data_IF_440100916108
#
_entry.id   IF_440100916108
#
_cell.length_a   1.000
_cell.length_b   1.000
_cell.length_c   1.000
_cell.angle_alpha   90.00
_cell.angle_beta   90.00
_cell.angle_gamma   90.00
#
_symmetry.space_group_name_H-M   'P 1'
#
loop_
_entity.id
_entity.type
_entity.pdbx_description
1 polymer ?
#
# COMPACT_ATOMS: atom_id res chain seq x y z
N UNK A 1 54.85 25.10 -7.03
CA UNK A 1 54.12 23.98 -6.13
C UNK A 1 54.65 22.75 -6.02
N UNK A 2 55.17 22.62 -5.04
CA UNK A 2 56.08 21.36 -4.43
C UNK A 2 55.49 20.38 -4.67
N UNK A 3 56.00 19.11 -5.44
CA UNK A 3 55.17 17.76 -5.74
C UNK A 3 54.42 17.21 -4.44
N UNK A 4 54.97 17.29 -3.75
CA UNK A 4 54.35 16.58 -2.27
C UNK A 4 53.09 17.22 -1.64
N UNK A 5 52.86 18.57 -2.24
CA UNK A 5 51.45 19.11 -2.07
C UNK A 5 50.49 19.25 -3.37
N UNK A 6 51.11 18.68 -4.43
CA UNK A 6 50.08 18.56 -5.19
C UNK A 6 49.72 16.93 -4.94
N UNK A 7 50.21 16.09 -4.67
CA UNK A 7 50.05 14.61 -4.35
C UNK A 7 48.96 14.68 -3.38
N UNK A 8 49.26 15.79 -2.02
CA UNK A 8 48.32 15.93 -0.82
C UNK A 8 47.04 16.08 -1.35
N UNK A 9 46.94 16.84 -2.34
CA UNK A 9 45.55 17.74 -3.44
C UNK A 9 45.16 16.62 -3.70
N UNK A 10 45.92 15.97 -4.41
CA UNK A 10 45.38 14.75 -5.43
C UNK A 10 44.31 13.80 -4.59
N UNK A 11 45.13 13.65 -3.35
CA UNK A 11 44.46 12.46 -2.47
C UNK A 11 43.37 13.04 -2.21
N UNK A 12 43.48 14.04 -1.48
CA UNK A 12 42.05 14.96 -1.15
C UNK A 12 41.06 14.70 -1.64
N UNK A 13 40.94 15.63 -2.86
CA UNK A 13 40.64 15.62 -4.10
C UNK A 13 39.51 14.18 -4.09
N UNK A 14 39.98 13.07 -4.08
CA UNK A 14 39.82 11.88 -4.38
C UNK A 14 38.83 11.26 -3.53
N UNK A 15 39.48 11.54 -1.75
CA UNK A 15 38.27 11.18 -0.99
C UNK A 15 37.27 12.13 -1.18
N UNK A 16 36.92 13.09 -1.58
CA UNK A 16 36.09 13.80 -1.63
C UNK A 16 35.39 13.18 -3.24
N UNK A 17 35.86 12.84 -3.63
CA UNK A 17 34.76 12.27 -4.72
C UNK A 17 34.91 10.83 -4.25
N UNK A 18 35.03 10.08 -3.76
CA UNK A 18 34.72 8.74 -3.16
C UNK A 18 33.72 9.22 -2.27
N UNK A 19 33.46 9.97 -1.47
CA UNK A 19 32.69 10.04 0.23
C UNK A 19 31.41 10.30 -0.98
N UNK A 20 31.52 11.31 -1.82
CA UNK A 20 30.44 12.07 -2.80
C UNK A 20 29.22 10.78 -3.48
N UNK A 21 30.27 9.85 -3.87
CA UNK A 21 29.85 8.46 -4.24
C UNK A 21 28.96 7.63 -3.85
N UNK A 22 29.89 7.90 -2.43
CA UNK A 22 28.74 6.91 -1.50
C UNK A 22 27.58 7.41 -0.59
N UNK A 23 28.04 8.37 -0.49
CA UNK A 23 26.47 9.41 -0.50
C UNK A 23 25.36 9.17 -1.36
N UNK A 24 25.45 9.68 -2.73
CA UNK A 24 25.00 9.54 -3.79
C UNK A 24 24.06 7.94 -3.64
N UNK A 25 24.79 7.17 -3.36
CA UNK A 25 24.70 5.42 -3.80
C UNK A 25 23.58 5.05 -2.47
N UNK A 26 24.17 5.49 -1.29
CA UNK A 26 23.06 5.76 0.12
C UNK A 26 21.82 5.81 -0.11
N UNK A 27 22.02 7.27 -0.51
CA UNK A 27 20.52 8.27 -1.32
C UNK A 27 19.57 7.28 -1.64
N UNK A 28 20.09 6.41 -2.67
CA UNK A 28 19.22 6.03 -3.93
C UNK A 28 18.61 4.95 -3.35
N UNK A 29 19.59 3.74 -2.67
CA UNK A 29 19.29 2.85 -2.02
C UNK A 29 18.17 2.72 -0.54
N UNK A 30 18.33 4.67 0.04
CA UNK A 30 17.56 4.69 1.13
C UNK A 30 15.98 4.59 0.33
N UNK A 31 15.85 5.83 -0.90
CA UNK A 31 14.45 6.11 -1.82
C UNK A 31 13.92 4.49 -2.22
N UNK A 32 14.67 3.58 -2.35
CA UNK A 32 14.01 2.17 -3.09
C UNK A 32 13.69 1.62 -1.38
N UNK A 33 14.33 1.49 -0.74
CA UNK A 33 14.33 0.65 0.52
C UNK A 33 12.67 1.24 0.86
N UNK A 34 12.26 2.38 0.88
CA UNK A 34 11.28 3.15 1.43
C UNK A 34 10.42 3.08 1.07
N UNK A 35 10.64 2.43 -0.66
CA UNK A 35 8.67 2.40 -0.94
C UNK A 35 8.83 1.11 -0.66
N UNK A 36 10.15 0.12 -0.37
CA UNK A 36 9.25 -1.21 -0.60
C UNK A 36 8.92 -1.44 1.29
N UNK A 37 9.42 -0.80 1.85
CA UNK A 37 8.71 -0.36 3.58
C UNK A 37 7.46 -0.08 3.31
N UNK A 38 7.31 0.76 2.76
CA UNK A 38 5.48 1.44 2.50
C UNK A 38 4.61 0.63 1.73
N UNK A 39 4.98 -0.22 1.22
CA UNK A 39 4.15 -1.47 0.46
C UNK A 39 4.23 -2.00 1.62
N UNK A 40 4.95 -2.89 2.16
CA UNK A 40 5.01 -3.76 3.22
C UNK A 40 3.56 -2.87 4.38
N UNK A 41 3.36 -1.79 4.47
CA UNK A 41 2.47 -1.41 5.61
C UNK A 41 1.34 -1.63 4.89
N UNK A 42 1.14 -1.42 3.79
CA UNK A 42 -0.11 -1.52 2.75
C UNK A 42 -0.65 -2.97 3.23
N UNK A 43 0.06 -4.30 3.01
CA UNK A 43 0.27 -5.68 3.04
C UNK A 43 -0.26 -5.64 4.41
N UNK A 44 0.47 -5.12 5.43
CA UNK A 44 -0.22 -5.77 6.79
C UNK A 44 -1.73 -4.83 7.01
N UNK A 45 -2.21 -3.93 6.95
CA UNK A 45 -3.70 -4.02 6.75
C UNK A 45 -4.79 -4.09 5.59
N UNK A 46 -4.31 -4.76 4.78
CA UNK A 46 -4.89 -5.35 3.61
C UNK A 46 -5.25 -6.57 4.52
N UNK A 47 -4.04 -7.36 4.95
CA UNK A 47 -4.49 -9.06 5.85
C UNK A 47 -5.11 -8.46 6.42
N UNK A 48 -5.15 -7.52 7.45
CA UNK A 48 -5.84 -7.47 8.76
C UNK A 48 -7.74 -7.07 8.54
N UNK A 49 -7.53 -6.38 7.15
CA UNK A 49 -9.19 -6.23 7.01
C UNK A 49 -9.46 -7.45 6.32
N UNK A 50 -9.22 -8.63 5.79
CA UNK A 50 -9.24 -10.26 4.95
C UNK A 50 -9.25 -11.12 6.05
N UNK A 51 -8.95 -10.61 7.27
CA UNK A 51 -8.99 -11.69 8.41
C UNK A 51 -10.17 -11.26 9.08
N UNK A 52 -11.02 -10.28 8.85
CA UNK A 52 -12.25 -9.80 9.62
C UNK A 52 -13.48 -10.78 8.85
N UNK A 53 -12.95 -10.91 7.53
CA UNK A 53 -14.02 -11.54 6.44
C UNK A 53 -14.81 -12.64 7.30
N UNK A 54 -14.17 -13.92 8.15
CA UNK A 54 -15.13 -15.14 8.24
C UNK A 54 -15.94 -14.45 9.76
N UNK A 55 -15.61 -13.20 10.23
CA UNK A 55 -16.67 -12.56 10.95
C UNK A 55 -17.64 -12.23 10.49
N UNK A 56 -17.04 -11.33 9.87
CA UNK A 56 -18.05 -10.95 8.93
C UNK A 56 -19.68 -12.06 8.57
N UNK A 57 -18.94 -12.87 7.53
CA UNK A 57 -19.28 -13.66 7.29
C UNK A 57 -20.01 -14.37 8.32
N UNK A 58 -19.48 -15.15 9.38
CA UNK A 58 -20.52 -16.09 10.39
C UNK A 58 -21.35 -15.37 10.92
N UNK A 59 -21.78 -13.74 11.43
CA UNK A 59 -22.70 -13.05 11.87
C UNK A 59 -23.91 -12.98 10.18
N UNK A 60 -23.12 -12.76 9.59
CA UNK A 60 -24.35 -12.20 8.52
C UNK A 60 -25.21 -13.76 8.17
N UNK A 61 -24.41 -14.77 8.14
CA UNK A 61 -25.40 -16.09 7.83
C UNK A 61 -26.85 -16.49 8.45
N UNK A 62 -26.35 -16.00 9.57
CA UNK A 62 -27.45 -15.80 10.87
C UNK A 62 -29.11 -15.25 10.17
N UNK A 63 -28.82 -14.10 9.11
CA UNK A 63 -29.60 -13.44 8.75
C UNK A 63 -29.98 -13.25 7.39
N UNK A 64 -29.11 -13.37 6.74
CA UNK A 64 -28.65 -13.09 4.91
C UNK A 64 -28.55 -14.72 4.82
N UNK A 65 -29.93 -15.50 4.48
CA UNK A 65 -30.19 -16.86 3.94
C UNK A 65 -29.59 -16.96 2.53
N UNK A 66 -30.83 -15.12 1.65
CA UNK A 66 -30.51 -15.72 0.38
C UNK A 66 -29.30 -15.12 -0.84
N UNK A 67 -27.86 -14.69 0.62
CA UNK A 67 -26.77 -14.17 -0.42
C UNK A 67 -25.97 -14.96 -0.38
N UNK A 68 -25.85 -16.36 -0.12
CA UNK A 68 -24.79 -16.80 -0.42
C UNK A 68 -24.36 -16.81 -1.30
N UNK A 69 -24.05 -16.46 -2.16
CA UNK A 69 -22.88 -16.64 -3.57
C UNK A 69 -22.21 -15.03 -3.20
N UNK A 70 -22.40 -13.81 -2.33
CA UNK A 70 -22.07 -12.84 -2.03
C UNK A 70 -20.88 -13.18 -0.84
N UNK A 71 -21.53 -14.20 0.07
CA UNK A 71 -20.64 -14.88 1.08
C UNK A 71 -19.68 -15.19 0.87
N UNK A 72 -20.36 -16.54 0.01
CA UNK A 72 -19.13 -17.44 -0.58
C UNK A 72 -17.78 -16.58 -1.44
N UNK A 73 -18.14 -15.11 -1.76
CA UNK A 73 -17.08 -14.36 -2.60
C UNK A 73 -16.19 -14.00 -1.66
N UNK A 74 -16.74 -13.33 -0.90
CA UNK A 74 -16.22 -13.03 0.33
C UNK A 74 -14.97 -13.99 0.66
N UNK A 75 -15.31 -14.96 1.11
CA UNK A 75 -14.67 -15.81 1.80
C UNK A 75 -13.78 -16.52 0.78
N UNK A 76 -13.62 -16.86 -0.77
CA UNK A 76 -13.12 -16.94 -1.74
C UNK A 76 -11.65 -16.44 -1.83
N UNK A 77 -12.26 -14.61 -1.79
CA UNK A 77 -11.06 -13.65 -2.43
C UNK A 77 -10.38 -13.69 -0.90
N UNK A 78 -10.80 -13.98 0.49
CA UNK A 78 -9.52 -13.85 1.49
C UNK A 78 -8.81 -15.29 1.27
N UNK A 79 -9.37 -16.13 0.37
CA UNK A 79 -8.54 -17.50 0.19
C UNK A 79 -7.60 -17.12 -0.60
N UNK A 80 -7.99 -16.51 -1.31
CA UNK A 80 -7.33 -16.16 -2.70
C UNK A 80 -5.66 -14.99 -1.89
N UNK A 81 -6.27 -14.09 -1.52
CA UNK A 81 -5.30 -13.54 -0.64
C UNK A 81 -4.10 -14.04 -0.35
N UNK A 82 -4.54 -15.01 0.99
CA UNK A 82 -3.89 -15.80 1.56
C UNK A 82 -2.61 -16.80 0.76
N UNK A 83 -3.60 -17.51 -0.35
CA UNK A 83 -2.37 -18.09 -1.26
C UNK A 83 -1.54 -17.13 -2.17
N UNK A 84 -1.91 -15.81 -2.50
CA UNK A 84 -0.81 -14.99 -3.04
C UNK A 84 0.16 -14.59 -2.36
N UNK A 85 1.44 -14.74 -3.24
CA UNK A 85 3.13 -14.33 -2.67
C UNK A 85 3.43 -12.82 -3.77
N UNK A 86 2.18 -12.63 -4.41
CA UNK A 86 2.72 -12.07 -5.96
C UNK A 86 1.84 -10.31 -5.12
N UNK A 87 2.81 -9.57 -5.64
CA UNK A 87 2.30 -8.15 -4.62
C UNK A 87 1.16 -7.00 -5.69
N UNK A 88 1.25 -7.56 -7.09
CA UNK A 88 0.42 -6.75 -7.70
C UNK A 88 -1.06 -7.91 -7.57
N UNK A 89 -0.68 -8.94 -7.82
CA UNK A 89 -2.40 -10.08 -7.42
C UNK A 89 -2.88 -9.76 -6.11
N UNK A 90 -1.95 -9.68 -5.34
CA UNK A 90 -2.19 -8.89 -3.88
C UNK A 90 -3.21 -7.62 -4.07
N UNK A 91 -2.63 -6.64 -4.39
CA UNK A 91 -3.42 -5.39 -4.57
C UNK A 91 -4.86 -5.72 -5.68
N UNK A 92 -4.58 -6.28 -6.66
CA UNK A 92 -6.04 -6.86 -7.38
C UNK A 92 -6.91 -7.74 -6.54
N UNK A 93 -6.79 -8.45 -5.93
CA UNK A 93 -7.43 -9.19 -4.65
C UNK A 93 -7.96 -8.19 -3.74
N UNK A 94 -7.24 -7.05 -3.41
CA UNK A 94 -7.82 -6.32 -2.47
C UNK A 94 -8.76 -4.91 -2.81
N UNK A 95 -8.20 -4.99 -4.17
CA UNK A 95 -9.63 -4.23 -4.77
C UNK A 95 -10.90 -4.62 -5.10
N UNK A 96 -10.66 -5.64 -5.27
CA UNK A 96 -11.52 -7.02 -5.50
C UNK A 96 -12.61 -7.28 -4.50
N UNK A 97 -12.04 -7.02 -2.91
CA UNK A 97 -12.58 -7.25 -1.70
C UNK A 97 -13.09 -5.89 -1.44
N UNK A 98 -12.50 -4.95 -1.52
CA UNK A 98 -13.61 -3.19 -1.63
C UNK A 98 -14.59 -3.87 -2.44
N UNK A 99 -14.78 -3.82 -2.95
CA UNK A 99 -15.90 -3.93 -4.11
C UNK A 99 -17.20 -4.98 -3.60
N UNK A 100 -16.61 -6.06 -3.31
CA UNK A 100 -17.22 -7.21 -3.07
C UNK A 100 -18.49 -6.54 -0.89
N UNK A 101 -16.99 -5.69 -0.42
CA UNK A 101 -17.73 -5.41 1.38
C UNK A 101 -18.46 -4.37 0.99
N UNK A 102 -18.20 -3.90 -0.21
CA UNK A 102 -19.41 -2.20 -0.62
C UNK A 102 -20.41 -2.82 -0.92
N UNK A 103 -20.66 -4.07 -1.63
CA UNK A 103 -21.83 -4.49 -2.38
C UNK A 103 -22.35 -5.13 -0.61
N UNK A 104 -21.78 -6.02 -0.50
CA UNK A 104 -22.33 -6.21 0.91
C UNK A 104 -22.79 -5.50 1.98
N UNK A 105 -22.28 -4.40 2.32
CA UNK A 105 -22.97 -3.33 3.13
C UNK A 105 -24.13 -2.84 2.63
N UNK A 106 -24.35 -2.81 1.70
CA UNK A 106 -25.39 -2.27 0.79
C UNK A 106 -26.30 -3.16 0.58
N UNK A 107 -26.19 -4.79 0.70
CA UNK A 107 -27.11 -5.19 0.69
C UNK A 107 -27.68 -5.71 2.11
N UNK A 108 -26.68 -6.04 3.04
CA UNK A 108 -26.78 -5.55 4.04
C UNK A 108 -27.94 -4.46 4.68
N UNK A 109 -28.21 -3.26 4.11
CA UNK A 109 -29.25 -2.45 4.64
C UNK A 109 -30.70 -3.30 4.36
N UNK A 110 -31.18 -4.34 3.07
CA UNK A 110 -32.01 -4.91 3.57
C UNK A 110 -32.41 -5.67 4.30
N UNK A 111 -31.66 -5.80 5.52
CA UNK A 111 -31.95 -7.03 6.70
C UNK A 111 -31.76 -6.05 8.44
N UNK A 112 -32.94 -5.35 8.74
CA UNK A 112 -32.99 -4.62 9.41
C UNK A 112 -32.21 -5.32 10.79
N UNK A 113 -32.75 -6.75 11.17
CA UNK A 113 -32.30 -7.75 12.18
C UNK A 113 -30.76 -7.70 12.26
N UNK A 114 -30.14 -7.74 11.32
CA UNK A 114 -28.57 -7.77 11.12
C UNK A 114 -27.99 -6.31 11.33
N UNK A 115 -28.57 -5.20 10.98
CA UNK A 115 -28.22 -3.45 11.36
C UNK A 115 -28.40 -3.32 12.82
N UNK A 116 -29.05 -4.50 12.99
CA UNK A 116 -29.75 -4.04 14.83
C UNK A 116 -28.38 -4.77 15.57
N UNK A 117 -27.83 -5.27 15.16
CA UNK A 117 -27.17 -6.49 15.86
C UNK A 117 -25.36 -5.43 16.49
N UNK A 118 -25.46 -5.94 17.35
CA UNK A 118 -24.13 -5.13 18.18
C UNK A 118 -22.63 -5.48 17.44
N UNK A 119 -22.64 -6.95 17.16
CA UNK A 119 -21.34 -7.61 16.48
C UNK A 119 -21.59 -7.32 15.17
N UNK A 120 -22.58 -6.97 14.44
CA UNK A 120 -22.32 -6.45 12.66
C UNK A 120 -21.77 -4.89 13.09
N UNK A 121 -22.21 -4.29 13.81
CA UNK A 121 -22.21 -3.01 14.20
C UNK A 121 -20.52 -3.00 14.30
N UNK A 122 -19.92 -3.10 15.23
CA UNK A 122 -18.78 -3.21 15.72
C UNK A 122 -17.86 -3.85 14.06
N UNK A 123 -18.20 -4.96 13.96
CA UNK A 123 -17.23 -5.16 12.59
C UNK A 123 -17.45 -4.46 11.35
N UNK A 124 -18.64 -3.83 11.20
CA UNK A 124 -18.61 -2.49 10.11
C UNK A 124 -18.22 -1.39 10.50
N UNK A 125 -18.16 -1.20 11.26
CA UNK A 125 -16.76 0.30 12.44
C UNK A 125 -15.08 -0.50 12.49
N UNK A 126 -15.05 -1.65 12.53
CA UNK A 126 -13.41 -2.18 12.07
C UNK A 126 -13.15 -2.52 10.44
N UNK A 127 -14.13 -2.67 9.82
CA UNK A 127 -13.74 -2.75 8.43
C UNK A 127 -14.03 -1.44 7.53
N UNK A 128 -14.40 -0.46 8.42
CA UNK A 128 -14.78 1.18 7.77
C UNK A 128 -12.92 1.78 8.26
N UNK A 129 -12.59 1.26 9.36
CA UNK A 129 -11.48 1.99 10.07
C UNK A 129 -10.30 1.48 9.60
N UNK A 130 -10.11 0.06 8.64
CA UNK A 130 -9.23 -0.33 8.22
C UNK A 130 -9.75 -0.01 6.62
N UNK A 131 -10.73 0.27 5.70
CA UNK A 131 -10.40 0.90 4.54
C UNK A 131 -9.72 2.30 4.35
N UNK A 132 -10.39 3.37 5.79
CA UNK A 132 -9.62 4.27 6.24
C UNK A 132 -8.17 4.29 5.98
N UNK A 133 -7.56 3.18 7.02
CA UNK A 133 -6.03 3.13 6.61
C UNK A 133 -5.44 2.69 6.07
N UNK A 134 -5.68 1.52 4.88
CA UNK A 134 -5.87 1.60 3.65
C UNK A 134 -5.51 2.68 3.09
N UNK A 135 -6.44 3.39 2.44
CA UNK A 135 -6.21 4.85 1.68
C UNK A 135 -5.29 5.34 2.82
N UNK A 136 -4.89 5.58 3.63
CA UNK A 136 -3.83 6.55 4.19
C UNK A 136 -2.84 5.76 3.53
N UNK A 137 -1.94 4.47 3.87
CA UNK A 137 -1.24 3.51 3.56
C UNK A 137 -1.04 3.78 2.01
N UNK A 138 -2.04 3.57 1.38
CA UNK A 138 -1.82 3.75 -0.36
C UNK A 138 -1.02 5.36 -0.52
N UNK A 139 -1.85 6.21 -0.40
CA UNK A 139 -1.15 8.21 -0.22
C UNK A 139 0.36 7.79 0.16
N UNK A 140 0.42 7.34 1.11
CA UNK A 140 2.17 7.27 1.95
C UNK A 140 2.90 6.47 0.88
N UNK A 141 2.69 5.11 0.13
CA UNK A 141 3.19 4.59 -0.77
C UNK A 141 3.20 5.48 -1.98
N UNK A 142 2.29 6.16 -2.58
CA UNK A 142 2.30 6.78 -3.82
C UNK A 142 3.19 8.09 -3.47
N UNK A 143 3.67 9.34 -2.04
CA UNK A 143 4.07 9.74 -2.41
C UNK A 143 5.72 8.76 -2.29
N UNK A 144 5.90 7.84 -1.61
CA UNK A 144 7.10 7.35 -1.49
C UNK A 144 7.84 6.82 -3.28
N UNK A 145 6.79 6.76 -4.10
CA UNK A 145 6.98 5.98 -5.30
C UNK A 145 7.60 7.60 -5.69
N UNK A 146 6.84 8.69 -5.74
CA UNK A 146 7.14 9.66 -6.35
C UNK A 146 8.32 10.03 -5.88
N UNK A 147 9.13 10.07 -4.65
CA UNK A 147 10.24 10.43 -4.11
C UNK A 147 11.31 9.73 -4.53
N UNK A 148 11.07 8.80 -5.03
CA UNK A 148 11.47 7.32 -5.31
C UNK A 148 11.88 8.26 -7.05
N UNK A 149 10.86 7.73 -7.73
CA UNK A 149 11.18 8.20 -9.09
C UNK A 149 11.75 9.83 -9.43
N UNK A 150 11.43 11.00 -8.71
CA UNK A 150 12.39 12.04 -8.90
C UNK A 150 13.80 11.90 -8.79
N UNK A 151 14.48 11.21 -7.65
CA UNK A 151 15.35 10.92 -7.09
C UNK A 151 15.82 10.09 -8.13
N UNK A 152 15.59 9.27 -8.87
CA UNK A 152 16.45 8.52 -9.85
C UNK A 152 16.87 9.31 -10.79
N UNK A 153 15.78 10.24 -11.64
CA UNK A 153 16.01 11.20 -12.20
C UNK A 153 16.70 12.26 -12.00
N UNK A 154 16.68 12.80 -10.68
CA UNK A 154 17.51 14.20 -10.58
C UNK A 154 19.07 14.22 -10.67
N UNK A 155 20.02 15.13 -11.26
CA UNK A 155 21.24 15.25 -11.22
C UNK A 155 22.04 15.28 -10.17
N UNK A 156 22.76 14.67 -9.22
CA UNK A 156 23.41 13.85 -10.30
C UNK A 156 23.18 12.13 -10.14
N UNK A 157 22.33 11.83 -9.40
CA UNK A 157 21.73 10.66 -8.77
C UNK A 157 21.22 9.65 -10.10
N UNK A 158 20.86 10.21 -11.10
CA UNK A 158 20.33 9.76 -12.45
C UNK A 158 21.41 8.96 -13.14
N UNK A 159 22.85 9.78 -13.38
CA UNK A 159 23.74 8.56 -14.21
C UNK A 159 24.18 7.27 -12.94
N UNK A 160 23.90 7.31 -11.59
CA UNK A 160 24.12 6.21 -10.92
C UNK A 160 23.00 5.23 -10.96
N UNK A 161 22.09 6.01 -11.00
CA UNK A 161 20.31 4.98 -11.59
C UNK A 161 20.43 4.44 -12.42
N UNK A 162 20.90 4.81 -13.72
CA UNK A 162 20.98 4.07 -14.25
C UNK A 162 22.15 3.34 -15.16
N UNK A 163 23.25 3.30 -14.07
CA UNK A 163 24.53 2.21 -13.86
C UNK A 163 23.78 1.50 -13.16
N UNK A 164 23.01 1.28 -11.77
CA UNK A 164 22.30 0.33 -11.13
C UNK A 164 21.50 -0.23 -11.59
N UNK A 165 20.65 0.38 -12.89
CA UNK A 165 19.80 -0.73 -13.09
C UNK A 165 18.54 0.07 -12.62
N UNK A 166 18.30 0.62 -12.11
CA UNK A 166 16.59 1.59 -11.89
C UNK A 166 16.19 1.93 -12.47
N UNK A 167 14.62 1.90 -12.43
CA UNK A 167 13.43 1.89 -13.42
C UNK A 167 12.35 2.56 -12.57
N UNK A 168 11.65 3.54 -13.05
CA UNK A 168 10.46 3.90 -12.54
C UNK A 168 9.81 3.06 -11.79
N UNK A 169 8.86 3.06 -10.68
CA UNK A 169 8.27 2.16 -10.11
C UNK A 169 6.54 3.23 -10.41
N UNK A 170 5.54 1.75 -10.76
CA UNK A 170 4.15 2.43 -10.54
C UNK A 170 3.71 2.93 -9.42
N UNK A 171 2.56 3.75 -9.28
CA UNK A 171 1.78 4.03 -8.39
C UNK A 171 0.45 3.66 -8.18
N UNK A 172 -0.03 3.17 -6.99
CA UNK A 172 -1.08 2.33 -6.54
C UNK A 172 -2.36 3.28 -6.66
N UNK A 173 -3.19 2.71 -8.06
CA UNK A 173 -4.65 3.30 -8.69
C UNK A 173 -5.66 3.87 -7.47
N UNK A 174 -5.93 4.68 -6.85
CA UNK A 174 -6.57 5.36 -5.74
C UNK A 174 -7.67 5.41 -6.45
N UNK A 175 -8.78 4.29 -6.16
CA UNK A 175 -10.33 4.06 -6.22
C UNK A 175 -10.97 5.43 -6.67
N UNK A 176 -11.97 5.87 -7.50
CA UNK A 176 -12.76 6.61 -7.59
C UNK A 176 -13.59 6.84 -5.97
N UNK A 177 -14.08 5.82 -5.72
CA UNK A 177 -14.51 5.84 -4.19
C UNK A 177 -13.78 6.27 -3.29
N UNK A 178 -12.76 6.45 -3.08
CA UNK A 178 -11.42 6.91 -2.09
C UNK A 178 -11.23 8.29 -2.70
N UNK A 179 -11.45 8.59 -3.63
CA UNK A 179 -11.66 10.08 -4.06
C UNK A 179 -12.36 11.07 -3.62
N UNK A 180 -13.62 10.75 -3.62
CA UNK A 180 -15.11 10.95 -3.00
C UNK A 180 -15.44 10.78 -1.44
N UNK A 181 -14.62 11.35 -0.42
CA UNK A 181 -14.55 12.18 0.78
C UNK A 181 -15.37 12.78 0.86
N UNK A 182 -16.53 12.80 0.51
CA UNK A 182 -18.07 13.76 1.17
C UNK A 182 -17.63 13.35 2.68
N UNK A 183 -17.27 14.79 3.21
CA UNK A 183 -17.32 14.99 4.30
C UNK A 183 -18.62 14.79 5.24
N UNK A 184 -18.94 13.89 6.42
CA UNK A 184 -19.89 14.02 6.97
C UNK A 184 -20.35 15.43 7.28
N UNK A 185 -21.62 15.17 6.08
CA UNK A 185 -22.66 16.29 6.52
C UNK A 185 -23.89 15.74 7.62
N UNK A 186 -23.27 16.68 8.88
CA UNK A 186 -24.52 17.06 9.76
C UNK A 186 -25.61 17.20 9.76
#
# INVERSE_FOLDING_TARGET
MNQTVAIILLILLGVVIISFLINLYNKLVMLKFNVDKAYGNIDVVLKQRVDEIPNLVTVAKHFMNYEEKLLARLTELRTFYHNSTDADKRTEIANETSKALSSFFAVSENYPELKSNNNFLELQKRISDLENKIADRREFFNDSVNLYNIGIHEFPNVILAKMLGYKDKTLLEITNEEKHYDGVQF
#
